data_IF_310634062369
#
_entry.id   IF_310634062369
#
_cell.length_a   1.000
_cell.length_b   1.000
_cell.length_c   1.000
_cell.angle_alpha   90.00
_cell.angle_beta   90.00
_cell.angle_gamma   90.00
#
_symmetry.space_group_name_H-M   'P 1'
#
loop_
_entity.id
_entity.type
_entity.pdbx_description
1 polymer ?
#
# COMPACT_ATOMS: atom_id res chain seq x y z
N UNK A 1 9.05 14.39 4.61
CA UNK A 1 9.12 13.23 3.55
C UNK A 1 8.24 12.55 3.80
N UNK A 2 8.97 11.71 5.13
CA UNK A 2 8.21 10.52 5.50
C UNK A 2 6.81 10.64 5.64
N UNK A 3 6.06 11.42 6.27
CA UNK A 3 4.53 11.84 6.73
C UNK A 3 3.90 11.86 5.20
N UNK A 4 4.61 12.73 4.66
CA UNK A 4 3.85 12.70 3.52
C UNK A 4 3.96 11.55 2.14
N UNK A 5 5.11 10.23 2.58
CA UNK A 5 4.94 9.12 1.62
C UNK A 5 3.58 8.42 2.64
N UNK A 6 3.68 7.99 3.96
CA UNK A 6 2.42 7.58 4.67
C UNK A 6 1.16 8.00 4.22
N UNK A 7 0.72 9.38 4.08
CA UNK A 7 -0.44 9.99 3.82
C UNK A 7 -0.45 9.53 2.19
N UNK A 8 0.68 9.53 1.39
CA UNK A 8 -0.15 8.93 -0.20
C UNK A 8 0.03 7.36 0.04
N UNK A 9 0.56 6.29 0.78
CA UNK A 9 0.12 5.08 0.84
C UNK A 9 -1.24 4.74 1.51
N UNK A 10 -1.69 5.93 2.39
CA UNK A 10 -3.19 5.40 2.90
C UNK A 10 -4.28 5.75 2.01
N UNK A 11 -3.78 6.41 0.96
CA UNK A 11 -4.63 6.23 -0.25
C UNK A 11 -5.10 5.12 -1.02
N UNK A 12 -5.96 4.96 -1.15
CA UNK A 12 -6.74 3.99 -2.17
C UNK A 12 -5.60 3.84 -3.50
N UNK A 13 -4.78 2.97 -3.77
CA UNK A 13 -4.01 2.92 -5.31
C UNK A 13 -4.14 1.24 -5.73
N UNK A 14 -4.29 1.17 -6.70
CA UNK A 14 -4.36 -0.24 -7.43
C UNK A 14 -3.51 0.04 -8.73
N UNK A 15 -2.66 -1.04 -9.26
CA UNK A 15 -1.93 -1.82 -10.33
C UNK A 15 -2.72 -1.86 -11.33
N UNK A 16 -3.96 -2.65 -11.17
CA UNK A 16 -4.92 -2.79 -12.00
C UNK A 16 -6.55 -2.09 -11.93
N UNK A 17 -6.45 -1.75 -12.90
CA UNK A 17 -7.99 -0.98 -13.51
C UNK A 17 -9.11 -1.77 -14.18
N UNK A 18 -10.29 -2.12 -13.48
CA UNK A 18 -11.41 -2.66 -14.60
C UNK A 18 -12.64 -1.72 -14.12
N UNK A 19 -12.99 -1.11 -15.60
CA UNK A 19 -13.92 -0.11 -15.93
C UNK A 19 -13.71 1.12 -15.07
N UNK A 20 -12.39 1.47 -14.58
CA UNK A 20 -12.78 2.72 -13.72
C UNK A 20 -12.23 2.51 -12.55
N UNK A 21 -12.56 1.58 -11.95
CA UNK A 21 -12.58 0.82 -10.57
C UNK A 21 -11.18 -0.33 -10.14
N UNK A 22 -10.04 0.42 -9.08
CA UNK A 22 -9.50 -0.82 -8.94
C UNK A 22 -9.50 -2.38 -8.46
N UNK A 23 -8.89 -3.15 -9.70
CA UNK A 23 -9.19 -4.35 -9.26
C UNK A 23 -8.63 -4.87 -8.03
N UNK A 24 -9.72 -6.12 -6.94
CA UNK A 24 -8.99 -6.66 -5.87
C UNK A 24 -8.19 -8.28 -6.25
N UNK A 25 -7.39 -8.30 -5.42
CA UNK A 25 -6.41 -9.64 -5.44
C UNK A 25 -7.86 -10.84 -5.95
N UNK A 26 -8.68 -10.42 -5.20
CA UNK A 26 -10.06 -11.75 -5.51
C UNK A 26 -10.38 -11.94 -6.66
N UNK A 27 -10.55 -10.43 -7.11
CA UNK A 27 -11.19 -10.64 -8.92
C UNK A 27 -10.35 -10.34 -9.87
N UNK A 28 -9.27 -10.74 -9.90
CA UNK A 28 -8.03 -10.76 -10.79
C UNK A 28 -8.54 -11.95 -11.66
N UNK A 29 -8.45 -12.01 -12.99
CA UNK A 29 -8.81 -12.80 -13.89
C UNK A 29 -7.85 -13.56 -14.19
N UNK A 30 -6.53 -13.50 -13.66
CA UNK A 30 -5.51 -14.31 -14.04
C UNK A 30 -4.39 -14.41 -12.50
N UNK A 31 -3.85 -15.82 -12.98
CA UNK A 31 -3.37 -15.72 -12.00
C UNK A 31 -1.26 -14.58 -11.47
N UNK A 32 -1.34 -14.47 -12.64
CA UNK A 32 -0.06 -13.49 -12.29
C UNK A 32 -0.41 -11.94 -11.79
N UNK A 33 -2.23 -11.69 -12.33
CA UNK A 33 -2.85 -10.44 -11.43
C UNK A 33 -2.65 -10.54 -9.96
N UNK A 34 -3.79 -11.79 -9.70
CA UNK A 34 -3.59 -12.15 -7.90
C UNK A 34 -2.57 -12.27 -6.99
N UNK A 35 -1.39 -13.00 -7.99
CA UNK A 35 0.18 -12.81 -7.92
C UNK A 35 1.05 -11.17 -7.15
N UNK A 36 0.49 -10.72 -8.38
CA UNK A 36 0.81 -9.10 -8.15
C UNK A 36 0.37 -8.25 -7.07
N UNK A 37 -1.05 -8.61 -7.17
CA UNK A 37 -1.56 -7.83 -6.03
C UNK A 37 -1.54 -8.22 -4.52
N UNK A 38 -1.34 -9.68 -4.55
CA UNK A 38 -0.88 -10.26 -3.28
C UNK A 38 0.42 -9.66 -2.60
N UNK A 39 1.38 -9.82 -3.77
CA UNK A 39 2.43 -8.94 -3.13
C UNK A 39 2.58 -7.55 -2.81
N UNK A 40 1.63 -6.42 -3.88
CA UNK A 40 1.80 -5.29 -3.53
C UNK A 40 1.06 -5.33 -2.13
N UNK A 41 -0.18 -5.77 -1.52
CA UNK A 41 -0.66 -5.58 -0.26
C UNK A 41 0.09 -5.79 0.87
N UNK A 42 0.86 -7.03 0.52
CA UNK A 42 2.05 -7.51 1.71
C UNK A 42 3.17 -6.54 1.72
N UNK A 43 3.67 -5.56 0.61
CA UNK A 43 4.93 -4.71 0.72
C UNK A 43 4.48 -3.29 1.12
N UNK A 44 2.91 -3.33 0.92
CA UNK A 44 2.06 -1.89 1.83
C UNK A 44 2.02 -2.24 2.94
N UNK A 45 1.27 -3.14 3.18
CA UNK A 45 1.26 -3.08 4.86
C UNK A 45 2.55 -3.17 5.41
N UNK A 46 3.89 -3.50 5.26
CA UNK A 46 5.02 -3.76 5.92
C UNK A 46 5.82 -1.93 5.71
N UNK A 47 5.50 -1.31 4.22
CA UNK A 47 6.17 0.01 4.37
C UNK A 47 5.24 0.87 5.37
N UNK A 48 4.13 0.65 5.07
CA UNK A 48 2.78 1.61 6.22
C UNK A 48 3.56 1.49 8.09
N UNK A 49 3.77 0.02 7.97
CA UNK A 49 3.68 -0.19 9.55
C UNK A 49 5.10 0.58 9.89
N UNK A 50 6.09 0.16 9.10
CA UNK A 50 7.59 0.73 9.17
C UNK A 50 7.49 2.46 9.28
N UNK A 51 6.64 3.00 8.81
CA UNK A 51 6.49 4.62 8.13
C UNK A 51 5.86 5.44 9.69
N UNK A 52 4.81 4.28 10.15
CA UNK A 52 4.12 4.78 11.00
C UNK A 52 5.18 4.94 12.63
N UNK A 53 6.32 3.99 12.49
CA UNK A 53 6.88 3.86 13.01
C UNK A 53 8.04 4.89 13.50
N UNK A 54 8.55 5.21 12.46
CA UNK A 54 9.65 5.80 11.88
C UNK A 54 8.89 7.35 12.14
N UNK A 55 7.51 7.63 11.99
CA UNK A 55 7.19 8.90 12.26
C UNK A 55 6.84 9.13 13.91
N UNK A 56 6.50 7.71 14.42
CA UNK A 56 6.43 8.09 16.40
C UNK A 56 7.76 8.80 16.43
N UNK A 57 8.84 7.87 16.04
CA UNK A 57 10.36 8.38 16.79
C UNK A 57 10.61 10.35 16.56
N UNK A 58 10.22 10.26 15.38
CA UNK A 58 10.53 11.40 15.13
C UNK A 58 9.82 12.85 15.76
N UNK A 59 8.76 12.27 16.28
CA UNK A 59 7.52 13.28 16.76
C UNK A 59 8.05 12.81 18.36
N UNK A 60 8.39 12.16 18.78
CA UNK A 60 9.05 11.97 20.40
C UNK A 60 10.18 12.93 20.37
N UNK A 61 10.35 14.22 20.96
CA UNK A 61 11.66 15.11 21.27
C UNK A 61 12.32 14.19 22.03
N UNK A 62 13.42 14.10 22.38
CA UNK A 62 14.24 13.03 23.70
C UNK A 62 13.77 14.16 24.28
#
# INVERSE_FOLDING_TARGET
MLRRRLEFLETPTSFFYASGKPVRAEEAEDLFRHGMLRVARATGEAERAWLREAVDRLDRPE
#
